data_IF_852371554711
#
_entry.id   IF_852371554711
#
_cell.length_a   1.000
_cell.length_b   1.000
_cell.length_c   1.000
_cell.angle_alpha   90.00
_cell.angle_beta   90.00
_cell.angle_gamma   90.00
#
_symmetry.space_group_name_H-M   'P 1'
#
loop_
_entity.id
_entity.type
_entity.pdbx_description
1 polymer ?
#
# COMPACT_ATOMS: atom_id res chain seq x y z
N UNK A 1 20.29 35.57 12.41
CA UNK A 1 19.74 36.03 13.45
C UNK A 1 18.66 35.62 13.85
N UNK A 2 18.49 35.05 14.62
CA UNK A 2 18.90 34.70 15.77
C UNK A 2 18.20 33.21 16.45
N UNK A 3 18.56 32.05 15.98
CA UNK A 3 17.72 30.92 16.68
C UNK A 3 17.99 30.66 18.24
N UNK A 4 19.09 31.04 18.76
CA UNK A 4 19.75 30.95 19.99
C UNK A 4 19.01 31.79 21.00
N UNK A 5 18.33 32.96 21.34
CA UNK A 5 17.85 33.73 22.25
C UNK A 5 16.32 33.64 22.35
N UNK A 6 15.19 32.71 21.74
CA UNK A 6 14.00 32.23 22.22
C UNK A 6 14.16 31.00 23.11
N UNK A 7 15.52 30.66 23.47
CA UNK A 7 16.09 29.30 24.67
C UNK A 7 15.13 29.47 25.94
N UNK A 8 15.12 30.94 26.27
CA UNK A 8 15.61 30.83 27.61
C UNK A 8 13.82 31.78 28.51
N UNK A 9 13.26 31.92 27.69
CA UNK A 9 12.14 32.70 28.25
C UNK A 9 10.83 31.91 29.31
N UNK A 10 10.96 31.90 30.34
CA UNK A 10 10.22 30.83 31.13
C UNK A 10 8.87 31.32 30.74
N UNK A 11 8.36 31.91 29.28
CA UNK A 11 7.03 32.33 29.11
C UNK A 11 6.64 31.72 27.91
N UNK A 12 5.36 31.79 27.45
CA UNK A 12 4.97 30.98 26.29
C UNK A 12 5.28 32.06 25.13
N UNK A 13 5.72 31.14 23.99
CA UNK A 13 6.18 31.94 22.60
C UNK A 13 4.95 33.04 21.96
N UNK A 14 3.66 32.57 22.15
CA UNK A 14 2.26 32.82 21.98
C UNK A 14 1.32 33.75 22.88
N UNK A 15 1.52 33.63 24.34
CA UNK A 15 1.07 34.26 25.61
C UNK A 15 1.99 34.51 26.24
N UNK A 16 2.47 35.89 26.13
CA UNK A 16 4.05 36.54 26.99
C UNK A 16 3.65 36.43 28.16
N UNK A 17 2.65 36.85 28.60
CA UNK A 17 1.80 36.93 30.04
C UNK A 17 1.81 35.28 31.04
N UNK A 18 2.03 34.46 30.16
CA UNK A 18 1.61 32.76 31.28
C UNK A 18 3.15 32.40 31.19
N UNK A 19 3.74 32.30 32.09
CA UNK A 19 5.03 31.31 32.18
C UNK A 19 5.01 29.43 32.33
N UNK A 20 5.57 29.39 31.52
CA UNK A 20 5.50 27.97 31.29
C UNK A 20 7.18 27.12 31.26
N UNK A 21 7.29 25.89 31.91
CA UNK A 21 8.26 25.11 31.76
C UNK A 21 8.46 24.34 31.15
N UNK A 22 6.91 24.01 29.99
CA UNK A 22 6.99 22.78 28.92
C UNK A 22 7.33 23.79 27.88
N UNK A 23 8.74 22.90 26.77
CA UNK A 23 8.80 23.49 25.87
C UNK A 23 8.51 22.09 24.54
N UNK A 24 8.50 22.49 23.40
CA UNK A 24 8.54 21.98 21.97
C UNK A 24 9.27 21.00 21.54
N UNK A 25 8.68 19.86 21.90
CA UNK A 25 10.10 18.78 21.46
C UNK A 25 10.55 19.15 19.85
N UNK A 26 10.04 19.33 18.88
CA UNK A 26 10.78 19.77 17.97
C UNK A 26 11.48 21.05 17.57
N UNK A 27 10.85 22.38 18.25
CA UNK A 27 11.59 23.51 17.93
C UNK A 27 12.00 23.95 18.91
N UNK A 28 11.83 23.36 20.37
CA UNK A 28 12.24 24.16 21.77
C UNK A 28 11.49 25.81 22.46
N UNK A 29 11.05 25.68 21.60
CA UNK A 29 10.05 26.82 22.32
C UNK A 29 9.56 26.35 22.99
N UNK A 30 9.28 27.87 24.43
CA UNK A 30 8.41 27.41 25.40
C UNK A 30 6.89 27.67 25.38
N UNK A 31 6.05 26.84 25.63
CA UNK A 31 4.48 26.63 25.19
C UNK A 31 3.70 26.24 26.27
N UNK A 32 2.95 27.60 26.66
CA UNK A 32 1.82 26.94 28.02
C UNK A 32 1.10 25.98 27.30
N UNK A 33 -0.12 25.78 28.54
CA UNK A 33 -0.77 24.63 28.37
C UNK A 33 -1.86 24.86 27.45
N UNK A 34 -2.34 25.53 27.34
CA UNK A 34 -3.25 26.17 26.16
C UNK A 34 -2.85 25.91 24.98
N UNK A 35 -1.37 26.10 24.23
CA UNK A 35 -0.87 25.93 23.02
C UNK A 35 0.05 24.09 22.65
N UNK A 36 -0.31 23.61 24.40
CA UNK A 36 0.31 21.68 24.04
C UNK A 36 -0.79 21.20 23.16
N UNK A 37 -0.23 20.45 22.09
CA UNK A 37 -0.99 19.54 21.76
C UNK A 37 0.31 17.95 21.83
N UNK A 38 -0.49 17.29 22.51
CA UNK A 38 0.04 15.75 22.28
C UNK A 38 -0.03 14.94 21.39
N UNK A 39 1.45 14.73 20.74
CA UNK A 39 1.39 13.90 20.21
C UNK A 39 2.31 12.18 20.68
N UNK A 40 1.94 11.40 19.90
CA UNK A 40 2.92 9.96 20.13
C UNK A 40 4.52 10.23 20.19
N UNK A 41 5.03 11.68 19.79
CA UNK A 41 6.28 11.95 19.63
C UNK A 41 6.61 13.06 21.17
N UNK A 42 5.85 12.53 21.66
CA UNK A 42 5.93 14.04 23.21
C UNK A 42 5.48 15.32 22.36
N UNK A 43 5.33 15.99 23.52
CA UNK A 43 4.55 17.36 23.72
C UNK A 43 4.79 18.14 22.55
N UNK A 44 4.21 19.11 21.22
CA UNK A 44 4.51 19.67 20.42
C UNK A 44 3.34 21.41 20.39
N UNK A 45 4.18 22.30 20.30
CA UNK A 45 3.62 23.81 19.76
C UNK A 45 2.19 23.30 18.55
N UNK A 46 1.59 24.06 18.20
CA UNK A 46 0.64 24.09 17.47
C UNK A 46 1.00 24.09 15.79
N UNK A 47 2.16 24.76 15.15
CA UNK A 47 3.08 24.76 14.26
C UNK A 47 3.95 23.55 13.86
N UNK A 48 4.22 22.76 15.18
CA UNK A 48 5.15 21.64 14.60
C UNK A 48 4.15 20.65 14.82
N UNK A 49 2.82 20.52 15.39
CA UNK A 49 2.03 19.70 15.61
C UNK A 49 1.38 19.17 14.19
N UNK A 50 0.63 20.38 12.97
CA UNK A 50 0.60 20.64 12.25
C UNK A 50 1.77 20.08 11.07
N UNK A 51 3.08 20.00 11.13
CA UNK A 51 3.44 19.66 10.32
C UNK A 51 3.32 18.26 9.60
N UNK A 52 3.03 17.82 8.33
CA UNK A 52 2.60 16.95 7.56
C UNK A 52 2.74 15.90 8.39
N UNK A 53 1.34 14.86 7.83
CA UNK A 53 1.48 13.32 7.80
C UNK A 53 2.54 12.89 7.41
N UNK A 54 3.76 11.75 8.33
CA UNK A 54 4.60 11.13 7.46
C UNK A 54 4.01 10.44 5.63
N UNK A 55 4.88 11.14 5.06
CA UNK A 55 4.27 10.95 3.39
C UNK A 55 4.24 9.32 3.33
N UNK A 56 4.78 8.38 4.28
CA UNK A 56 4.28 7.16 4.08
C UNK A 56 2.57 6.79 3.07
N UNK A 57 2.12 7.11 4.26
CA UNK A 57 0.59 7.44 3.70
C UNK A 57 -0.12 7.89 2.63
N UNK A 58 0.58 8.82 2.33
CA UNK A 58 -0.08 9.54 0.94
C UNK A 58 0.39 9.16 -0.48
N UNK A 59 -0.58 8.54 -0.96
CA UNK A 59 -0.70 7.86 -2.55
C UNK A 59 -0.43 8.98 -3.40
N UNK A 60 -0.10 9.95 -4.07
CA UNK A 60 0.49 10.34 -4.97
C UNK A 60 0.01 9.74 -6.02
N UNK A 61 -1.56 10.58 -6.89
CA UNK A 61 -1.90 10.18 -8.00
C UNK A 61 -0.96 9.57 -8.91
N UNK A 62 0.22 10.13 -9.37
CA UNK A 62 1.10 9.67 -10.39
C UNK A 62 1.73 7.72 -9.63
N UNK A 63 1.60 7.50 -8.33
CA UNK A 63 1.63 6.11 -8.14
C UNK A 63 1.01 5.23 -8.20
N UNK A 64 0.06 5.79 -8.57
CA UNK A 64 -1.95 4.69 -8.48
C UNK A 64 -1.94 4.90 -10.22
N UNK A 65 -1.10 5.62 -11.21
CA UNK A 65 -1.15 5.21 -12.92
C UNK A 65 -0.21 4.39 -13.17
N UNK A 66 0.95 4.65 -12.28
CA UNK A 66 2.34 3.58 -12.29
C UNK A 66 1.74 2.15 -11.62
N UNK A 67 0.77 2.24 -10.65
CA UNK A 67 0.66 0.69 -10.42
C UNK A 67 -0.21 0.16 -11.45
N UNK A 68 -1.48 1.50 -11.82
CA UNK A 68 -2.06 0.55 -12.47
C UNK A 68 -1.89 0.12 -14.16
N UNK A 69 -0.96 0.55 -14.33
CA UNK A 69 0.16 0.58 -15.73
C UNK A 69 0.88 -0.85 -15.58
N UNK A 70 1.26 -0.86 -14.46
CA UNK A 70 2.38 -2.12 -14.18
C UNK A 70 1.15 -3.18 -14.12
N UNK A 71 0.13 -3.19 -13.48
CA UNK A 71 -1.00 -4.53 -13.93
C UNK A 71 -1.15 -4.50 -14.82
N UNK A 72 -1.45 -3.95 -15.83
CA UNK A 72 -1.72 -4.33 -16.95
C UNK A 72 -1.25 -4.74 -17.82
N UNK A 73 0.27 -4.72 -17.32
CA UNK A 73 1.89 -4.97 -18.38
C UNK A 73 1.59 -6.47 -17.92
N UNK A 74 1.71 -6.97 -16.83
CA UNK A 74 1.76 -8.02 -15.60
C UNK A 74 0.46 -9.17 -16.23
N UNK A 75 -0.41 -8.81 -16.25
CA UNK A 75 -1.72 -9.02 -16.61
C UNK A 75 -1.59 -9.94 -18.67
N UNK A 76 -1.34 -9.25 -19.23
CA UNK A 76 -0.83 -9.11 -20.66
C UNK A 76 0.21 -10.32 -20.76
N UNK A 77 1.66 -9.92 -20.08
CA UNK A 77 2.37 -11.12 -20.15
C UNK A 77 1.98 -12.58 -19.50
N UNK A 78 1.61 -12.61 -18.39
CA UNK A 78 1.21 -13.64 -18.31
C UNK A 78 0.10 -14.38 -18.53
N UNK A 79 -1.37 -14.30 -19.48
CA UNK A 79 -2.18 -14.62 -19.97
C UNK A 79 -1.58 -15.01 -21.11
N UNK A 80 -0.19 -14.61 -22.08
CA UNK A 80 0.23 -14.73 -23.29
C UNK A 80 1.03 -15.87 -22.84
N UNK A 81 1.57 -15.90 -22.13
CA UNK A 81 2.44 -16.84 -21.32
C UNK A 81 1.55 -18.03 -21.03
N UNK A 82 0.44 -17.97 -20.34
CA UNK A 82 -0.17 -19.22 -20.31
C UNK A 82 -0.76 -19.65 -21.26
N UNK A 83 -1.11 -19.16 -22.26
CA UNK A 83 -1.79 -19.05 -23.61
C UNK A 83 -0.87 -20.19 -24.61
N UNK A 84 0.39 -19.74 -24.52
CA UNK A 84 1.86 -20.53 -25.15
C UNK A 84 2.07 -22.17 -24.38
N UNK A 85 2.05 -21.82 -23.22
CA UNK A 85 2.13 -23.04 -21.91
C UNK A 85 0.46 -24.13 -22.35
N UNK A 86 -0.32 -24.07 -21.98
CA UNK A 86 -1.39 -24.87 -22.70
C UNK A 86 -1.28 -25.32 -23.83
N UNK A 87 -0.98 -24.33 -24.83
CA UNK A 87 -1.01 -24.66 -26.71
C UNK A 87 0.26 -25.69 -26.74
N UNK A 88 1.55 -25.75 -26.23
CA UNK A 88 2.70 -26.21 -26.99
C UNK A 88 3.13 -27.06 -25.62
N UNK A 89 3.12 -27.22 -24.87
CA UNK A 89 3.88 -27.94 -23.84
C UNK A 89 3.01 -28.56 -22.70
N UNK A 90 2.01 -28.59 -21.82
CA UNK A 90 1.10 -29.56 -21.32
C UNK A 90 -0.78 -28.44 -21.13
N UNK A 91 -1.69 -29.27 -21.20
CA UNK A 91 -2.43 -28.86 -21.08
C UNK A 91 -3.16 -29.51 -19.39
N UNK A 92 -3.35 -29.27 -18.77
CA UNK A 92 -3.51 -29.97 -17.25
C UNK A 92 -4.34 -29.03 -16.18
N UNK A 93 -5.02 -30.13 -15.49
CA UNK A 93 -6.00 -29.20 -14.10
C UNK A 93 -4.82 -28.30 -13.32
N UNK A 94 -3.90 -29.24 -12.83
CA UNK A 94 -2.66 -29.02 -12.31
C UNK A 94 -1.96 -27.83 -12.47
N UNK A 95 -1.90 -27.71 -13.51
CA UNK A 95 -0.90 -26.39 -13.94
C UNK A 95 -1.53 -24.97 -13.87
N UNK A 96 -3.12 -25.35 -14.22
CA UNK A 96 -4.11 -24.30 -14.11
C UNK A 96 -4.40 -23.93 -12.88
N UNK A 97 -4.67 -24.60 -11.73
CA UNK A 97 -4.43 -23.83 -10.60
C UNK A 97 -3.58 -23.74 -10.26
N UNK A 98 -2.18 -24.05 -10.40
CA UNK A 98 -0.96 -23.47 -9.93
C UNK A 98 -1.08 -22.24 -10.69
N UNK A 99 -1.21 -21.94 -12.22
CA UNK A 99 -1.16 -20.66 -12.42
C UNK A 99 -2.21 -19.28 -11.99
N UNK A 100 -3.02 -19.77 -11.37
CA UNK A 100 -3.76 -18.60 -10.35
C UNK A 100 -2.88 -18.15 -9.12
N UNK A 101 -2.47 -19.36 -8.76
CA UNK A 101 -1.77 -19.11 -7.56
C UNK A 101 -0.22 -18.20 -8.26
N UNK A 102 0.17 -18.53 -9.07
CA UNK A 102 1.37 -17.76 -9.29
C UNK A 102 1.06 -16.24 -9.77
N UNK A 103 -0.02 -16.52 -10.39
CA UNK A 103 -0.81 -14.51 -10.67
C UNK A 103 -0.77 -14.18 -9.67
N UNK A 104 -1.55 -14.65 -8.38
CA UNK A 104 -1.87 -13.69 -7.32
C UNK A 104 -0.41 -13.60 -6.42
N UNK A 105 0.52 -14.22 -6.81
CA UNK A 105 2.19 -13.78 -6.52
C UNK A 105 2.42 -12.72 -6.95
N UNK A 106 2.41 -12.72 -8.42
CA UNK A 106 2.92 -11.55 -9.37
C UNK A 106 2.16 -10.78 -9.29
N UNK A 107 0.94 -10.38 -9.05
CA UNK A 107 -0.04 -9.15 -8.88
C UNK A 107 0.68 -8.40 -7.50
N UNK A 108 0.54 -9.22 -6.69
CA UNK A 108 1.62 -8.39 -5.43
C UNK A 108 2.76 -7.93 -5.46
N UNK A 109 3.50 -8.78 -5.85
CA UNK A 109 4.69 -7.99 -6.23
C UNK A 109 5.32 -7.09 -7.16
N UNK A 110 4.29 -7.08 -8.35
CA UNK A 110 4.27 -6.00 -9.38
C UNK A 110 3.80 -4.65 -9.02
N UNK A 111 3.15 -4.91 -8.30
CA UNK A 111 2.17 -3.62 -7.73
C UNK A 111 3.07 -3.16 -6.38
N UNK A 112 3.92 -3.92 -5.56
CA UNK A 112 4.40 -3.54 -4.28
C UNK A 112 5.53 -3.40 -4.84
N UNK A 113 6.25 -3.41 -5.58
CA UNK A 113 7.29 -3.00 -6.71
C UNK A 113 7.31 -1.60 -7.42
N UNK A 114 6.05 -1.39 -7.71
CA UNK A 114 5.39 0.01 -8.67
C UNK A 114 5.30 1.36 -8.11
N UNK A 115 4.46 0.67 -6.60
CA UNK A 115 4.31 1.98 -5.93
C UNK A 115 5.56 2.03 -4.53
N UNK A 116 6.52 1.79 -4.75
CA UNK A 116 7.80 1.95 -4.12
C UNK A 116 7.66 0.87 -2.06
N UNK A 117 6.55 0.37 -2.72
CA UNK A 117 6.57 -0.10 -1.37
C UNK A 117 5.20 0.32 0.04
N UNK A 118 4.92 1.43 -0.69
CA UNK A 118 3.90 1.95 -0.01
C UNK A 118 2.55 1.18 0.73
N UNK A 119 2.40 1.15 1.65
CA UNK A 119 1.10 0.58 2.24
C UNK A 119 -0.35 1.50 2.39
N UNK A 120 -1.45 0.95 1.67
CA UNK A 120 -2.58 1.51 2.03
C UNK A 120 -3.57 0.83 1.65
N UNK A 121 -5.21 1.23 2.16
CA UNK A 121 -6.37 0.19 2.02
C UNK A 121 -6.64 0.42 0.57
N UNK A 122 -6.13 1.75 -0.33
CA UNK A 122 -6.75 1.56 -2.02
C UNK A 122 -6.21 0.28 -2.38
N UNK A 123 -4.54 0.42 -1.98
CA UNK A 123 -3.96 -0.53 -2.97
C UNK A 123 -4.02 -1.49 -2.93
N UNK A 124 -4.31 -2.52 -1.90
CA UNK A 124 -5.22 -3.78 -0.98
C UNK A 124 -6.47 -3.72 -2.29
N UNK A 125 -7.10 -2.56 -2.53
CA UNK A 125 -8.22 -2.84 -3.11
C UNK A 125 -7.89 -3.09 -4.77
N UNK A 126 -7.48 -2.25 -5.36
CA UNK A 126 -6.41 -2.73 -6.20
C UNK A 126 -5.83 -3.68 -6.46
N UNK A 127 -5.35 -4.57 -5.80
CA UNK A 127 -4.60 -5.74 -5.87
C UNK A 127 -5.78 -6.62 -6.45
N UNK A 128 -6.70 -6.61 -5.24
CA UNK A 128 -8.14 -7.78 -4.91
C UNK A 128 -8.70 -7.57 -6.48
N UNK A 129 -9.62 -6.34 -6.77
CA UNK A 129 -9.65 -6.03 -8.27
C UNK A 129 -8.78 -6.60 -9.57
N UNK A 130 -7.34 -6.63 -9.23
CA UNK A 130 -6.57 -6.60 -10.46
C UNK A 130 -6.33 -8.25 -10.49
N UNK A 131 -6.69 -9.16 -9.27
CA UNK A 131 -6.58 -10.33 -9.30
C UNK A 131 -8.15 -11.46 -9.44
N UNK A 132 -9.33 -10.69 -9.37
CA UNK A 132 -10.41 -10.68 -9.98
C UNK A 132 -10.42 -10.91 -11.59
N UNK A 133 -10.02 -9.66 -12.01
CA UNK A 133 -9.63 -9.63 -13.56
C UNK A 133 -8.85 -10.39 -14.44
N UNK A 134 -7.73 -10.96 -13.50
CA UNK A 134 -6.50 -11.69 -14.12
C UNK A 134 -7.37 -13.09 -14.20
N UNK A 135 -8.31 -13.59 -13.06
CA UNK A 135 -9.04 -14.74 -13.11
C UNK A 135 -9.87 -14.38 -13.93
N UNK A 136 -10.48 -14.03 -14.46
CA UNK A 136 -12.13 -13.70 -15.85
C UNK A 136 -10.91 -13.87 -16.78
N UNK A 137 -10.22 -13.24 -16.84
CA UNK A 137 -8.90 -13.33 -18.68
C UNK A 137 -8.38 -15.24 -18.81
N UNK A 138 -8.15 -15.63 -17.28
CA UNK A 138 -7.69 -16.67 -17.83
C UNK A 138 -9.13 -18.06 -17.55
N UNK A 139 -10.01 -17.29 -17.53
CA UNK A 139 -11.06 -18.35 -17.66
C UNK A 139 -11.94 -18.09 -19.23
N UNK A 140 -11.92 -16.65 -19.89
CA UNK A 140 -11.90 -16.29 -21.19
C UNK A 140 -11.31 -17.49 -22.01
N UNK A 141 -9.96 -17.52 -21.70
CA UNK A 141 -9.00 -18.65 -22.50
C UNK A 141 -9.36 -19.37 -22.27
N UNK A 142 -9.20 -20.38 -21.23
CA UNK A 142 -9.74 -21.51 -21.22
C UNK A 142 -10.38 -21.84 -20.32
N UNK A 143 -12.03 -22.20 -21.27
CA UNK A 143 -13.32 -22.30 -20.77
C UNK A 143 -13.05 -24.07 -19.91
N UNK A 144 -12.02 -24.23 -20.30
CA UNK A 144 -12.27 -26.02 -19.38
C UNK A 144 -12.09 -25.58 -17.91
N UNK A 145 -11.37 -24.54 -17.69
CA UNK A 145 -10.72 -24.08 -16.87
C UNK A 145 -12.38 -23.76 -15.45
N UNK A 146 -13.02 -23.60 -15.52
CA UNK A 146 -14.19 -23.04 -15.51
C UNK A 146 -14.63 -24.45 -14.34
N UNK A 147 -14.80 -25.75 -15.14
CA UNK A 147 -15.44 -26.83 -14.69
C UNK A 147 -14.01 -26.79 -13.18
N UNK A 148 -13.06 -26.60 -13.47
CA UNK A 148 -12.61 -26.77 -12.34
C UNK A 148 -12.12 -26.05 -10.95
N UNK A 149 -12.69 -24.48 -11.14
CA UNK A 149 -12.49 -23.82 -10.74
C UNK A 149 -13.88 -24.15 -9.34
N UNK A 150 -14.78 -24.87 -9.94
CA UNK A 150 -15.78 -25.72 -8.65
C UNK A 150 -15.42 -26.66 -8.15
N UNK A 151 -14.29 -27.31 -8.06
CA UNK A 151 -13.40 -28.06 -7.26
C UNK A 151 -12.72 -27.42 -6.13
N UNK A 152 -13.40 -28.47 -5.13
CA UNK A 152 -12.08 -27.98 -3.57
C UNK A 152 -10.81 -26.94 -3.82
N UNK A 153 -10.30 -27.93 -4.78
CA UNK A 153 -9.00 -27.45 -5.15
C UNK A 153 -8.74 -26.00 -5.76
N UNK A 154 -9.88 -25.83 -6.45
CA UNK A 154 -10.07 -24.58 -7.30
C UNK A 154 -9.89 -23.66 -6.43
N UNK A 155 -11.23 -23.49 -5.49
CA UNK A 155 -11.35 -22.78 -4.25
C UNK A 155 -10.23 -22.32 -3.73
N UNK A 156 -9.52 -23.51 -2.80
CA UNK A 156 -8.64 -23.13 -2.22
C UNK A 156 -6.98 -22.32 -2.95
N UNK A 157 -6.85 -22.76 -4.63
CA UNK A 157 -6.30 -21.65 -5.04
C UNK A 157 -6.19 -20.62 -5.51
N UNK A 158 -7.61 -20.00 -5.70
CA UNK A 158 -8.13 -18.82 -5.36
C UNK A 158 -7.82 -18.10 -4.34
N UNK A 159 -8.39 -18.72 -3.31
CA UNK A 159 -7.99 -18.25 -1.89
C UNK A 159 -6.68 -18.04 -1.22
N UNK A 160 -5.79 -18.45 -2.03
CA UNK A 160 -4.08 -18.58 -1.79
C UNK A 160 -3.91 -17.88 -2.67
N UNK A 161 -4.50 -17.44 -4.11
CA UNK A 161 -3.74 -16.65 -5.06
C UNK A 161 -4.30 -15.12 -4.23
N UNK A 162 -5.34 -14.91 -3.58
CA UNK A 162 -6.15 -13.66 -3.48
C UNK A 162 -5.18 -13.24 -1.93
N UNK A 163 -5.08 -14.36 -1.16
CA UNK A 163 -4.35 -13.77 0.33
C UNK A 163 -2.66 -13.43 -0.12
N UNK A 164 -1.96 -13.60 -1.17
CA UNK A 164 -0.94 -13.74 -1.53
C UNK A 164 -0.90 -12.21 -2.53
N UNK A 165 -1.47 -11.51 -3.17
CA UNK A 165 -2.07 -10.79 -3.99
C UNK A 165 -1.97 -9.38 -3.00
N UNK A 166 -2.21 -9.71 -1.75
CA UNK A 166 -2.83 -8.45 -0.60
C UNK A 166 -2.05 -8.67 0.81
N UNK A 167 -1.22 -9.38 0.72
CA UNK A 167 -0.21 -9.68 1.90
C UNK A 167 1.05 -8.60 1.93
N UNK A 168 1.61 -8.15 0.76
CA UNK A 168 2.53 -7.20 0.44
C UNK A 168 1.88 -5.80 1.14
N UNK A 169 0.38 -5.46 1.69
CA UNK A 169 0.33 -4.27 1.57
C UNK A 169 -0.55 -4.08 2.83
#
# INVERSE_FOLDING_TARGET
MDKQTAKMSNTCYKHKSETTNLSCATCDYSICIKCVIHTPTGIKCKNCANLKKIPTFEITPVYFIRGTISIIITLTLFTIGLYFLNSYIISGVLINLLAIIVLGFLIGQTLSFSVNYKRGKFLKLIAVISFITGIILIIVINKLLLINLFSIFGAASIIIGAYLSVDKF
#
